data_IF_474669994776
#
_entry.id   IF_474669994776
#
_cell.length_a   1.000
_cell.length_b   1.000
_cell.length_c   1.000
_cell.angle_alpha   90.00
_cell.angle_beta   90.00
_cell.angle_gamma   90.00
#
_symmetry.space_group_name_H-M   'P 1'
#
loop_
_entity.id
_entity.type
_entity.pdbx_description
1 polymer ?
#
# COMPACT_ATOMS: atom_id res chain seq x y z
N UNK A 1 25.81 2.58 -16.30
CA UNK A 1 24.28 2.75 -15.77
C UNK A 1 24.28 4.20 -15.72
N UNK A 2 23.04 4.61 -16.25
CA UNK A 2 22.78 5.97 -16.22
C UNK A 2 21.47 5.93 -15.62
N UNK A 3 20.90 5.85 -14.27
CA UNK A 3 18.81 5.94 -14.22
C UNK A 3 18.98 7.38 -13.91
N UNK A 4 17.92 7.66 -15.07
CA UNK A 4 17.44 9.11 -15.27
C UNK A 4 17.02 8.89 -13.89
N UNK A 5 17.02 10.31 -12.87
CA UNK A 5 15.90 10.59 -11.71
C UNK A 5 15.16 11.55 -12.48
N UNK A 6 14.03 10.84 -12.61
CA UNK A 6 13.00 11.87 -13.18
C UNK A 6 11.41 11.84 -13.00
N UNK A 7 11.16 10.62 -12.54
CA UNK A 7 9.85 10.74 -11.80
C UNK A 7 9.68 10.98 -10.51
N UNK A 8 8.65 12.29 -10.16
CA UNK A 8 9.33 12.58 -8.36
C UNK A 8 8.20 11.06 -7.94
N UNK A 9 9.01 10.72 -6.63
CA UNK A 9 7.67 9.87 -5.84
C UNK A 9 6.57 10.24 -5.53
N UNK A 10 5.50 9.13 -5.59
CA UNK A 10 3.99 8.85 -5.76
C UNK A 10 3.98 8.96 -4.40
N UNK A 11 2.92 9.84 -4.45
CA UNK A 11 2.21 9.60 -2.84
C UNK A 11 1.09 8.45 -2.87
N UNK A 12 0.87 7.68 -2.38
CA UNK A 12 -0.04 6.50 -2.75
C UNK A 12 -0.67 6.43 -1.10
N UNK A 13 -2.50 6.26 -1.26
CA UNK A 13 -2.90 5.63 0.00
C UNK A 13 -3.38 4.44 -0.65
N UNK A 14 -3.26 3.53 0.70
CA UNK A 14 -3.85 2.30 0.96
C UNK A 14 -4.80 1.89 1.32
N UNK A 15 -6.34 0.98 0.72
CA UNK A 15 -7.35 0.52 1.93
C UNK A 15 -7.21 -0.84 1.61
N UNK A 16 -7.61 -1.89 2.83
CA UNK A 16 -7.52 -2.89 3.10
C UNK A 16 -8.42 -3.85 3.63
N UNK A 17 -9.31 -4.38 3.38
CA UNK A 17 -10.21 -5.19 4.35
C UNK A 17 -9.81 -6.54 4.60
N UNK A 18 -9.27 -6.66 6.22
CA UNK A 18 -8.79 -7.59 6.67
C UNK A 18 -9.51 -8.27 7.84
N UNK A 19 -9.42 -9.50 8.15
CA UNK A 19 -10.46 -10.25 8.88
C UNK A 19 -9.64 -10.36 9.72
N UNK A 20 -9.87 -10.50 11.03
CA UNK A 20 -9.37 -10.39 12.62
C UNK A 20 -9.49 -11.43 13.07
N UNK A 21 -8.72 -11.61 14.21
CA UNK A 21 -8.94 -12.89 14.87
C UNK A 21 -9.80 -13.18 16.10
N UNK A 22 -10.29 -12.22 15.98
CA UNK A 22 -11.78 -11.75 16.91
C UNK A 22 -12.83 -12.36 16.13
N UNK A 23 -12.87 -12.97 14.74
CA UNK A 23 -14.24 -13.01 13.84
C UNK A 23 -14.53 -11.78 12.82
N UNK A 24 -14.55 -10.62 13.80
CA UNK A 24 -14.67 -9.44 13.07
C UNK A 24 -14.05 -8.93 11.68
N UNK A 25 -14.81 -7.86 10.49
CA UNK A 25 -13.82 -7.50 9.62
C UNK A 25 -14.14 -6.01 9.82
N UNK A 26 -12.55 -5.71 9.30
CA UNK A 26 -12.07 -4.64 9.75
C UNK A 26 -10.73 -3.86 8.44
N UNK A 27 -11.15 -2.06 8.02
CA UNK A 27 -10.67 -1.69 7.40
C UNK A 27 -8.98 -1.62 7.78
N UNK A 28 -8.06 -1.44 7.02
CA UNK A 28 -6.74 -0.82 7.41
C UNK A 28 -6.48 0.27 6.36
N UNK A 29 -6.24 1.30 6.41
CA UNK A 29 -5.81 2.59 5.64
C UNK A 29 -4.77 3.17 6.36
N UNK A 30 -3.93 3.79 5.35
CA UNK A 30 -2.92 4.39 5.32
C UNK A 30 -2.28 4.75 3.94
N UNK A 31 -0.86 5.83 4.24
CA UNK A 31 -0.13 6.53 2.87
C UNK A 31 1.20 5.82 3.20
N UNK A 32 1.71 6.14 1.88
CA UNK A 32 3.28 5.53 1.70
C UNK A 32 3.66 6.87 0.35
N UNK A 33 4.99 6.46 0.74
CA UNK A 33 5.39 7.22 -0.68
C UNK A 33 6.33 6.22 -1.34
N UNK A 34 5.71 5.84 -2.99
CA UNK A 34 6.71 4.68 -3.66
C UNK A 34 7.23 5.91 -4.40
N UNK A 35 8.68 5.43 -4.33
CA UNK A 35 10.16 5.97 -5.03
C UNK A 35 9.65 5.19 -6.25
N UNK A 36 10.79 6.37 -7.11
CA UNK A 36 10.33 5.98 -8.51
C UNK A 36 11.06 4.72 -9.30
N UNK A 37 10.46 3.83 -10.07
CA UNK A 37 10.94 2.50 -10.40
C UNK A 37 11.27 0.99 -9.58
N UNK A 38 10.36 1.66 -8.14
CA UNK A 38 10.08 0.44 -6.96
C UNK A 38 8.72 -0.02 -7.56
N UNK A 39 8.68 -1.65 -7.61
CA UNK A 39 7.59 -2.34 -7.24
C UNK A 39 8.18 -3.27 -6.64
N UNK A 40 6.12 -3.64 -6.03
CA UNK A 40 6.05 -5.08 -5.10
C UNK A 40 6.71 -4.67 -3.69
N UNK A 41 6.58 -3.40 -3.22
CA UNK A 41 6.48 -2.75 -2.13
C UNK A 41 5.71 -3.45 -0.85
N UNK A 42 6.34 -3.58 0.41
CA UNK A 42 5.49 -4.06 1.63
C UNK A 42 4.75 -2.80 1.94
N UNK A 43 3.38 -2.42 1.61
CA UNK A 43 2.60 -1.23 2.34
C UNK A 43 2.33 -0.91 3.68
N UNK A 44 2.01 -2.60 4.00
CA UNK A 44 1.62 -2.55 5.35
C UNK A 44 1.77 -4.21 6.27
N UNK A 45 2.55 -4.01 7.83
CA UNK A 45 3.12 -4.74 8.34
C UNK A 45 2.21 -4.92 9.37
N UNK A 46 1.43 -6.06 9.95
CA UNK A 46 0.53 -5.35 11.17
C UNK A 46 0.26 -7.15 11.62
N UNK A 47 -0.09 -6.80 13.18
CA UNK A 47 -0.81 -8.15 13.89
C UNK A 47 -1.84 -8.10 13.73
N UNK A 48 -2.79 -9.26 14.10
CA UNK A 48 -4.08 -8.89 14.92
C UNK A 48 -5.17 -9.69 13.67
N UNK A 49 -4.74 -10.29 12.69
CA UNK A 49 -5.49 -10.26 11.24
C UNK A 49 -5.08 -11.78 10.64
N UNK A 50 -5.80 -12.44 10.83
CA UNK A 50 -5.69 -14.18 10.07
C UNK A 50 -5.63 -14.42 8.65
N UNK A 51 -6.07 -13.56 8.06
CA UNK A 51 -6.70 -13.67 6.14
C UNK A 51 -7.05 -11.81 5.66
N UNK A 52 -6.77 -12.12 4.57
CA UNK A 52 -7.15 -10.52 3.69
C UNK A 52 -8.51 -11.16 3.37
N UNK A 53 -9.95 -10.07 3.60
CA UNK A 53 -11.36 -10.41 2.72
C UNK A 53 -11.10 -10.29 1.26
N UNK A 54 -10.16 -9.32 0.75
CA UNK A 54 -9.74 -8.50 -0.52
C UNK A 54 -8.88 -8.06 -0.89
N UNK A 55 -8.44 -8.29 -2.44
CA UNK A 55 -7.07 -7.57 -2.55
C UNK A 55 -7.22 -6.45 -2.11
N UNK A 56 -5.84 -4.94 -1.70
CA UNK A 56 -5.74 -4.33 -1.25
C UNK A 56 -5.86 -3.28 -2.22
N UNK A 57 -6.67 -1.75 -2.09
CA UNK A 57 -6.91 -0.67 -3.01
C UNK A 57 -5.68 -0.19 -2.38
N UNK A 58 -4.79 0.49 -3.69
CA UNK A 58 -3.47 1.48 -4.21
C UNK A 58 -4.24 2.41 -4.82
N UNK A 59 -4.06 3.53 -4.13
CA UNK A 59 -4.63 4.85 -4.88
C UNK A 59 -2.84 5.72 -4.79
N UNK A 60 -2.27 6.12 -6.81
CA UNK A 60 -1.07 6.47 -6.59
C UNK A 60 -1.13 8.27 -6.93
N UNK A 61 -1.22 9.24 -6.11
CA UNK A 61 -1.49 10.43 -6.71
C UNK A 61 0.15 10.95 -7.51
N UNK A 62 0.23 10.46 -8.86
CA UNK A 62 1.48 11.50 -9.38
C UNK A 62 1.52 12.70 -9.97
N UNK A 63 2.20 13.52 -9.68
CA UNK A 63 1.84 14.96 -10.58
C UNK A 63 2.37 14.53 -11.89
N UNK A 64 1.24 15.24 -12.95
CA UNK A 64 1.37 14.82 -13.91
C UNK A 64 2.60 16.11 -14.68
#
# INVERSE_FOLDING_TARGET
SHVEPKAPPQFCTFSWDLHTMAGDQKVVEGSFMLPPGESNVQVYQGSGFDRALSDPIVICRGNK
#
